data_IF_545979530540
#
_entry.id   IF_545979530540
#
_cell.length_a   1.000
_cell.length_b   1.000
_cell.length_c   1.000
_cell.angle_alpha   90.00
_cell.angle_beta   90.00
_cell.angle_gamma   90.00
#
_symmetry.space_group_name_H-M   'P 1'
#
loop_
_entity.id
_entity.type
_entity.pdbx_description
1 polymer ?
#
# COMPACT_ATOMS: atom_id res chain seq x y z
N UNK A 1 -14.70 6.18 0.03
CA UNK A 1 -14.74 7.11 0.59
C UNK A 1 -13.01 7.68 0.93
N UNK A 2 -13.22 8.84 0.24
CA UNK A 2 -12.31 9.86 0.51
C UNK A 2 -12.30 10.30 1.74
N UNK A 3 -11.69 10.60 2.65
CA UNK A 3 -11.34 10.94 4.24
C UNK A 3 -11.11 12.56 3.78
N UNK A 4 -12.67 13.23 4.41
CA UNK A 4 -12.49 14.97 4.09
C UNK A 4 -11.86 15.48 5.25
N UNK A 5 -11.12 16.56 4.94
CA UNK A 5 -10.18 17.39 5.59
C UNK A 5 -10.48 17.26 6.95
N UNK A 6 -12.20 17.00 7.46
CA UNK A 6 -12.51 16.68 9.16
C UNK A 6 -11.89 15.44 9.48
N UNK A 7 -11.47 14.87 8.57
CA UNK A 7 -11.09 13.22 9.17
C UNK A 7 -9.46 13.15 8.61
N UNK A 8 -8.72 13.88 8.35
CA UNK A 8 -7.62 13.45 7.76
C UNK A 8 -7.27 13.02 9.09
N UNK A 9 -6.70 11.50 9.01
CA UNK A 9 -5.63 11.59 10.13
C UNK A 9 -3.74 11.72 9.49
N UNK A 10 -3.35 12.02 10.34
CA UNK A 10 -1.77 12.10 9.84
C UNK A 10 -0.89 11.24 10.45
N UNK A 11 -0.02 10.36 9.76
CA UNK A 11 0.26 9.14 10.20
C UNK A 11 2.00 9.94 10.38
N UNK A 12 2.57 10.27 11.32
CA UNK A 12 3.84 10.49 11.84
C UNK A 12 4.64 9.38 12.00
N UNK A 13 4.05 8.27 12.13
CA UNK A 13 4.55 6.89 11.86
C UNK A 13 3.80 5.80 11.59
N UNK A 14 4.07 4.26 10.94
CA UNK A 14 3.17 3.86 11.05
C UNK A 14 2.96 3.01 12.39
N UNK A 15 3.36 3.70 13.49
CA UNK A 15 2.98 3.53 15.12
C UNK A 15 2.77 4.35 16.09
N UNK A 16 3.20 5.25 15.57
CA UNK A 16 2.72 6.85 15.93
C UNK A 16 1.63 7.28 15.08
N UNK A 17 0.78 6.66 15.25
CA UNK A 17 -1.14 7.10 14.64
C UNK A 17 -1.19 8.71 15.42
N UNK A 18 -1.26 9.74 14.91
CA UNK A 18 -2.00 11.27 15.47
C UNK A 18 -3.06 11.47 14.56
N UNK A 19 -3.97 11.50 15.34
CA UNK A 19 -5.31 12.20 14.54
C UNK A 19 -5.51 13.65 15.18
N UNK A 20 -5.54 14.47 14.22
CA UNK A 20 -5.83 15.85 14.99
C UNK A 20 -7.40 16.00 14.11
N UNK A 21 -7.89 16.02 15.19
CA UNK A 21 -9.13 16.73 15.37
C UNK A 21 -9.38 18.68 15.08
N UNK A 22 -10.07 18.64 14.59
CA UNK A 22 -10.81 20.58 14.08
C UNK A 22 -9.94 21.39 15.27
N UNK A 23 -10.41 20.85 16.66
CA UNK A 23 -9.69 21.30 17.90
C UNK A 23 -8.55 21.10 18.16
N UNK A 24 -7.57 20.15 17.31
CA UNK A 24 -6.59 20.94 17.97
C UNK A 24 -5.70 19.40 18.95
N UNK A 25 -6.81 18.48 18.92
CA UNK A 25 -6.15 17.10 20.20
C UNK A 25 -5.75 16.36 19.17
N UNK A 26 -4.69 15.92 20.20
CA UNK A 26 -3.81 14.81 19.60
C UNK A 26 -4.53 13.39 20.50
N UNK A 27 -5.01 12.40 19.68
CA UNK A 27 -4.81 11.49 20.00
C UNK A 27 -3.76 10.51 19.73
N UNK A 28 -3.73 9.67 21.11
CA UNK A 28 -2.55 8.94 21.23
C UNK A 28 -2.92 7.44 21.00
N UNK A 29 -3.35 6.97 20.45
CA UNK A 29 -3.90 5.49 20.34
C UNK A 29 -4.26 5.16 18.42
N UNK A 30 -3.85 6.50 17.77
CA UNK A 30 -3.91 6.72 16.26
C UNK A 30 -4.88 6.43 15.49
N UNK A 31 -5.09 6.20 14.60
CA UNK A 31 -5.99 5.87 14.02
C UNK A 31 -7.29 4.95 13.90
N UNK A 32 -8.53 5.28 14.50
CA UNK A 32 -9.06 3.78 14.86
C UNK A 32 -10.56 3.71 13.64
N UNK A 33 -10.24 2.56 12.56
CA UNK A 33 -11.27 2.28 11.64
C UNK A 33 -12.32 1.17 12.36
N UNK A 34 -13.74 1.97 12.34
CA UNK A 34 -14.58 0.73 12.69
C UNK A 34 -15.21 -0.51 11.83
N UNK A 35 -14.31 -0.69 11.48
CA UNK A 35 -14.67 -1.90 9.89
C UNK A 35 -14.20 -3.01 10.32
N UNK A 36 -13.67 -3.63 11.24
CA UNK A 36 -13.07 -5.42 11.42
C UNK A 36 -13.32 -5.35 12.81
N UNK A 37 -14.18 -6.03 13.74
CA UNK A 37 -14.24 -6.68 14.71
C UNK A 37 -13.28 -6.81 15.93
N UNK A 38 -12.92 -6.49 16.87
CA UNK A 38 -12.34 -6.79 18.06
C UNK A 38 -10.95 -8.01 18.01
N UNK A 39 -11.97 -8.93 17.80
CA UNK A 39 -11.33 -10.40 17.60
C UNK A 39 -10.59 -9.78 16.44
N UNK A 40 -11.07 -9.75 15.14
CA UNK A 40 -10.14 -9.89 13.97
C UNK A 40 -8.95 -9.03 14.18
N UNK A 41 -9.25 -7.53 13.95
CA UNK A 41 -8.58 -6.70 14.84
C UNK A 41 -6.60 -7.30 15.32
N UNK A 42 -7.31 -7.81 16.61
CA UNK A 42 -6.42 -8.52 17.58
C UNK A 42 -5.53 -9.73 16.65
N UNK A 43 -6.35 -10.66 16.41
CA UNK A 43 -5.81 -11.56 15.54
C UNK A 43 -4.92 -11.31 14.36
N UNK A 44 -5.25 -10.09 13.43
CA UNK A 44 -4.26 -9.55 12.61
C UNK A 44 -3.21 -8.80 12.75
N UNK A 45 -3.15 -8.28 13.84
CA UNK A 45 -2.20 -7.62 14.97
C UNK A 45 -1.14 -8.17 15.59
N UNK A 46 -1.38 -9.47 15.79
CA UNK A 46 -0.63 -10.62 16.30
C UNK A 46 0.26 -11.56 15.43
N UNK A 47 -0.38 -11.66 14.45
CA UNK A 47 0.11 -12.76 13.27
C UNK A 47 0.98 -11.90 12.21
N UNK A 48 1.01 -10.79 11.59
CA UNK A 48 1.00 -9.63 10.89
C UNK A 48 2.38 -8.46 10.39
N UNK A 49 1.80 -8.17 11.62
CA UNK A 49 2.29 -6.68 11.69
C UNK A 49 3.68 -6.57 11.67
N UNK A 50 4.42 -7.88 12.38
CA UNK A 50 6.17 -7.50 12.75
C UNK A 50 6.63 -7.61 11.29
N UNK A 51 5.97 -8.22 10.77
CA UNK A 51 6.57 -8.42 9.16
C UNK A 51 6.65 -7.06 8.30
N UNK A 52 5.80 -6.46 8.71
CA UNK A 52 5.13 -5.79 7.58
C UNK A 52 6.20 -4.07 8.11
N UNK A 53 6.26 -3.94 9.72
CA UNK A 53 7.49 -3.44 10.63
C UNK A 53 8.96 -3.93 10.18
N UNK A 54 8.95 -4.76 10.17
CA UNK A 54 10.21 -5.48 9.68
C UNK A 54 10.86 -4.65 8.37
N UNK A 55 10.11 -5.22 7.05
CA UNK A 55 10.19 -4.35 5.71
C UNK A 55 10.36 -2.57 5.87
N UNK A 56 9.41 -2.26 6.85
CA UNK A 56 9.58 -0.52 6.90
C UNK A 56 10.75 -0.24 7.33
N UNK A 57 11.07 -0.49 8.04
CA UNK A 57 12.93 0.05 9.00
C UNK A 57 13.60 -0.64 7.86
N UNK A 58 14.22 -2.06 8.00
CA UNK A 58 14.94 -2.10 7.05
C UNK A 58 15.03 -1.24 5.36
N UNK A 59 13.67 -1.25 4.90
CA UNK A 59 14.00 0.02 3.86
C UNK A 59 13.83 1.05 4.29
N UNK A 60 13.72 1.78 5.10
CA UNK A 60 14.18 3.11 5.53
C UNK A 60 15.55 3.14 6.66
N UNK A 61 16.24 2.12 6.64
CA UNK A 61 17.75 1.99 6.66
C UNK A 61 18.91 1.89 5.29
N UNK A 62 18.23 1.23 4.41
CA UNK A 62 19.03 1.15 3.48
C UNK A 62 18.63 2.36 2.43
N UNK A 63 17.30 2.59 1.61
CA UNK A 63 17.03 3.73 0.95
C UNK A 63 17.59 5.11 1.44
N UNK A 64 17.84 5.46 2.12
CA UNK A 64 18.37 7.17 2.49
C UNK A 64 19.09 7.49 1.26
N UNK A 65 19.34 6.99 0.76
CA UNK A 65 20.20 7.62 -0.72
C UNK A 65 19.20 7.60 -1.82
N UNK A 66 18.75 6.16 -1.70
CA UNK A 66 17.24 6.60 -2.62
C UNK A 66 16.08 7.71 -2.52
N UNK A 67 15.26 7.71 -1.30
CA UNK A 67 14.55 8.73 -0.78
C UNK A 67 15.51 10.17 -1.23
N UNK A 68 16.32 10.27 -0.36
CA UNK A 68 16.99 11.43 -0.44
C UNK A 68 17.04 12.15 -2.71
N UNK A 69 17.38 11.20 -2.97
CA UNK A 69 17.21 11.18 -4.93
C UNK A 69 15.36 11.50 -5.26
N UNK A 70 14.71 10.94 -4.54
CA UNK A 70 13.71 11.17 -4.94
C UNK A 70 12.96 12.54 -4.54
N UNK A 71 13.43 12.87 -3.88
CA UNK A 71 13.33 14.55 -3.04
C UNK A 71 13.58 15.71 -4.09
N UNK A 72 15.01 14.91 -4.24
CA UNK A 72 15.48 16.01 -5.40
C UNK A 72 14.94 16.54 -6.19
N UNK A 73 14.71 15.41 -6.78
CA UNK A 73 14.19 15.29 -8.79
C UNK A 73 12.55 15.54 -8.30
N UNK A 74 11.96 15.85 -6.99
CA UNK A 74 10.63 16.33 -6.78
C UNK A 74 10.67 17.86 -7.51
N UNK A 75 11.38 18.81 -7.77
CA UNK A 75 11.07 20.04 -8.30
C UNK A 75 12.03 19.80 -10.19
N UNK A 76 12.18 18.93 -10.46
CA UNK A 76 12.38 19.11 -11.71
C UNK A 76 11.89 18.14 -13.01
N UNK A 77 10.79 17.52 -12.31
CA UNK A 77 10.38 16.75 -13.49
C UNK A 77 8.70 17.26 -13.78
N UNK A 78 8.50 17.42 -14.70
CA UNK A 78 7.29 17.47 -15.27
C UNK A 78 7.07 16.34 -16.14
N UNK A 79 7.46 15.55 -16.17
CA UNK A 79 6.63 13.76 -16.70
C UNK A 79 5.87 13.13 -15.66
N UNK A 80 4.69 13.04 -16.28
CA UNK A 80 3.79 11.96 -16.03
C UNK A 80 4.07 10.59 -15.94
N UNK A 81 4.30 9.33 -14.78
CA UNK A 81 4.34 8.53 -14.71
C UNK A 81 5.48 7.97 -13.53
N UNK A 82 5.73 6.57 -13.67
CA UNK A 82 6.66 5.84 -13.47
C UNK A 82 8.45 6.51 -14.04
N UNK A 83 9.35 6.80 -13.07
CA UNK A 83 10.53 7.09 -13.70
C UNK A 83 11.47 6.63 -13.33
N UNK A 84 11.18 5.62 -12.15
CA UNK A 84 12.59 4.55 -12.33
C UNK A 84 11.91 3.60 -11.53
N UNK A 85 12.89 2.20 -11.42
CA UNK A 85 12.74 0.84 -10.72
C UNK A 85 14.01 0.91 -9.68
N UNK A 86 13.37 0.85 -8.59
CA UNK A 86 14.28 0.44 -7.13
C UNK A 86 14.34 -1.21 -7.43
N UNK A 87 15.38 -1.74 -6.85
CA UNK A 87 15.57 -2.82 -6.55
C UNK A 87 15.47 -3.02 -5.21
N UNK A 88 15.43 -3.54 -4.58
CA UNK A 88 15.27 -3.50 -2.82
C UNK A 88 14.88 -5.56 -2.47
N UNK A 89 16.01 -5.91 -2.20
CA UNK A 89 16.55 -7.19 -1.53
C UNK A 89 15.74 -7.11 -0.03
N UNK A 90 14.95 -8.04 0.35
CA UNK A 90 14.01 -8.37 1.63
C UNK A 90 15.14 -9.21 2.33
N UNK A 91 15.19 -9.21 3.43
CA UNK A 91 16.31 -9.77 4.01
C UNK A 91 15.58 -11.84 4.77
N UNK A 92 16.82 -11.66 4.70
CA UNK A 92 16.66 -13.67 5.54
C UNK A 92 15.52 -13.12 6.77
N UNK A 93 14.41 -14.07 6.13
CA UNK A 93 13.31 -14.43 7.52
C UNK A 93 12.20 -13.22 7.05
N UNK A 94 11.98 -12.86 6.07
CA UNK A 94 10.81 -12.03 5.65
C UNK A 94 9.60 -12.95 5.24
N UNK A 95 8.48 -12.86 5.58
CA UNK A 95 7.48 -13.89 5.51
C UNK A 95 6.62 -13.12 4.43
N UNK A 96 6.81 -13.70 2.68
CA UNK A 96 5.83 -12.72 2.00
C UNK A 96 4.69 -13.21 1.99
N UNK A 97 3.85 -13.79 2.64
CA UNK A 97 2.60 -14.32 2.69
C UNK A 97 2.42 -13.06 4.11
N UNK A 98 2.62 -13.17 4.83
CA UNK A 98 2.43 -12.57 6.01
C UNK A 98 2.57 -10.97 6.05
N UNK A 99 3.34 -10.20 5.26
CA UNK A 99 3.24 -8.89 4.66
C UNK A 99 2.24 -8.63 3.43
N UNK A 100 1.65 -9.84 2.64
CA UNK A 100 0.33 -9.44 1.66
C UNK A 100 -0.91 -9.30 2.88
N UNK A 101 -0.55 -10.13 3.52
CA UNK A 101 -2.11 -10.24 4.49
C UNK A 101 -2.06 -8.96 5.43
N UNK A 102 -0.86 -8.62 5.84
CA UNK A 102 -1.06 -7.46 6.81
C UNK A 102 -1.80 -5.99 5.56
N UNK A 103 -0.97 -6.13 4.60
CA UNK A 103 -1.42 -4.92 3.62
C UNK A 103 -2.88 -5.46 3.01
N UNK A 104 -3.23 -6.23 3.08
CA UNK A 104 -5.16 -6.67 2.33
C UNK A 104 -5.67 -6.07 3.74
N UNK A 105 -5.41 -6.86 5.10
CA UNK A 105 -6.08 -6.31 6.38
C UNK A 105 -6.09 -4.85 6.55
N UNK A 106 -5.05 -3.74 6.09
CA UNK A 106 -5.18 -2.81 5.78
C UNK A 106 -6.29 -1.92 5.36
N UNK A 107 -6.71 -3.11 3.72
CA UNK A 107 -7.43 -2.12 2.96
C UNK A 107 -9.34 -2.30 3.53
N UNK A 108 -8.81 -4.29 3.88
CA UNK A 108 -10.15 -3.99 5.12
C UNK A 108 -10.40 -3.23 5.79
N UNK A 109 -9.61 -2.62 6.32
CA UNK A 109 -9.67 -1.53 7.40
C UNK A 109 -10.34 -0.51 7.30
N UNK A 110 -9.37 -0.04 6.09
CA UNK A 110 -9.77 1.46 5.33
C UNK A 110 -10.88 1.32 4.29
N UNK A 111 -11.72 0.46 4.01
CA UNK A 111 -12.91 0.62 2.86
C UNK A 111 -13.65 0.15 3.52
N UNK A 112 -14.93 0.29 2.75
CA UNK A 112 -16.50 0.29 3.25
C UNK A 112 -16.44 -1.06 3.79
N UNK A 113 -17.05 -1.32 5.38
CA UNK A 113 -17.44 -2.19 5.96
C UNK A 113 -18.41 -3.72 4.85
N UNK A 114 -17.41 -4.48 5.18
CA UNK A 114 -18.33 -6.05 4.11
C UNK A 114 -17.83 -5.89 3.03
N UNK A 115 -17.43 -4.95 2.22
CA UNK A 115 -16.83 -4.76 0.87
C UNK A 115 -15.96 -5.83 0.37
N UNK A 116 -14.71 -6.27 1.47
CA UNK A 116 -13.63 -7.25 1.12
C UNK A 116 -14.12 -8.63 2.01
N UNK A 117 -15.18 -9.09 2.34
CA UNK A 117 -15.53 -9.99 3.15
C UNK A 117 -14.95 -11.47 2.39
N UNK A 118 -14.71 -11.59 1.06
CA UNK A 118 -14.16 -12.54 0.22
C UNK A 118 -12.92 -12.80 0.76
N UNK A 119 -11.59 -11.68 1.37
CA UNK A 119 -11.01 -11.88 1.69
C UNK A 119 -10.70 -12.76 3.80
N UNK A 120 -12.02 -12.81 4.11
CA UNK A 120 -11.98 -13.32 5.37
C UNK A 120 -11.19 -14.24 5.66
N UNK A 121 -11.64 -15.53 4.82
CA UNK A 121 -10.53 -16.52 4.72
C UNK A 121 -9.43 -16.65 4.32
N UNK A 122 -8.64 -15.93 3.55
CA UNK A 122 -7.51 -15.56 3.25
C UNK A 122 -7.38 -15.22 4.16
N UNK A 123 -7.53 -13.90 5.15
CA UNK A 123 -6.85 -13.34 6.05
C UNK A 123 -7.38 -13.69 7.48
N UNK A 124 -8.18 -14.44 8.09
CA UNK A 124 -8.21 -15.49 9.33
C UNK A 124 -7.65 -16.81 9.69
N UNK A 125 -6.88 -17.16 8.28
CA UNK A 125 -6.37 -18.91 8.61
C UNK A 125 -4.77 -18.23 7.69
N UNK A 126 -3.68 -18.25 8.92
CA UNK A 126 -2.46 -17.83 8.32
C UNK A 126 -1.81 -18.38 7.17
N UNK A 127 -2.17 -19.65 7.21
CA UNK A 127 -1.99 -20.96 6.29
C UNK A 127 -2.47 -20.39 4.36
N UNK A 128 -3.58 -20.04 4.44
CA UNK A 128 -4.59 -19.78 3.43
C UNK A 128 -3.43 -18.97 2.77
N UNK A 129 -3.41 -19.54 1.29
CA UNK A 129 -2.30 -19.03 -0.07
C UNK A 129 -3.56 -18.65 -0.38
N UNK A 130 -4.67 -18.49 -0.48
CA UNK A 130 -5.98 -17.94 -1.44
C UNK A 130 -6.34 -17.03 -1.35
N UNK A 131 -5.64 -16.00 -1.96
CA UNK A 131 -6.03 -14.14 -1.80
C UNK A 131 -6.97 -14.73 -3.15
N UNK A 132 -8.42 -13.51 -3.33
CA UNK A 132 -9.37 -13.86 -3.96
C UNK A 132 -8.64 -13.23 -5.50
N UNK A 133 -9.04 -14.29 -6.51
CA UNK A 133 -8.32 -14.05 -7.71
C UNK A 133 -8.77 -12.49 -8.69
N UNK A 134 -9.71 -12.10 -8.17
CA UNK A 134 -10.05 -10.53 -8.70
C UNK A 134 -9.43 -9.62 -8.20
N UNK A 135 -8.51 -9.39 -6.81
CA UNK A 135 -7.61 -9.14 -6.22
C UNK A 135 -5.97 -8.88 -6.97
N UNK A 136 -5.54 -7.96 -7.17
CA UNK A 136 -4.85 -7.89 -8.06
C UNK A 136 -3.44 -6.54 -7.03
N UNK A 137 -2.06 -6.76 -6.04
CA UNK A 137 -2.37 -5.94 -4.72
C UNK A 137 -0.86 -5.43 -5.32
N UNK A 138 -0.02 -4.33 -5.81
CA UNK A 138 0.81 -3.49 -6.14
C UNK A 138 1.36 -2.69 -4.94
N UNK A 139 2.62 -2.18 -5.62
CA UNK A 139 3.44 -1.46 -4.58
C UNK A 139 3.89 -1.24 -5.28
N UNK A 140 4.30 0.78 -4.58
CA UNK A 140 5.20 1.23 -5.16
C UNK A 140 6.04 2.26 -4.18
N UNK A 141 7.20 2.46 -4.52
CA UNK A 141 8.12 3.52 -3.63
C UNK A 141 7.91 5.07 -3.79
N UNK A 142 7.45 5.73 -2.74
CA UNK A 142 7.06 7.11 -2.72
C UNK A 142 8.30 7.99 -1.90
N UNK A 143 8.56 9.55 -2.50
CA UNK A 143 8.98 10.13 -1.85
C UNK A 143 8.51 10.88 -0.39
N UNK A 144 9.55 10.93 0.23
CA UNK A 144 9.29 11.54 1.74
C UNK A 144 8.11 12.64 1.61
N UNK A 145 7.14 12.36 1.56
CA UNK A 145 6.44 13.66 1.71
C UNK A 145 5.79 13.70 3.09
N UNK A 146 6.28 14.97 3.50
CA UNK A 146 5.69 15.84 4.97
C UNK A 146 4.75 15.05 5.93
N UNK A 147 5.27 13.27 5.91
CA UNK A 147 4.56 12.60 7.09
C UNK A 147 2.86 12.07 6.46
N UNK A 148 2.27 12.59 5.88
CA UNK A 148 1.12 12.28 5.27
C UNK A 148 0.67 10.95 4.82
N UNK A 149 0.33 10.13 5.93
CA UNK A 149 -0.58 9.20 5.19
C UNK A 149 -2.12 9.34 4.56
N UNK A 150 -2.26 8.47 3.49
CA UNK A 150 -3.43 8.67 2.91
C UNK A 150 -4.02 7.39 2.73
N UNK A 151 -5.21 7.26 2.88
CA UNK A 151 -5.79 5.92 2.78
C UNK A 151 -7.18 6.02 1.69
N UNK A 152 -8.16 5.37 1.37
CA UNK A 152 -8.97 5.52 0.02
C UNK A 152 -9.50 4.32 0.78
N UNK A 153 -11.03 4.39 0.28
CA UNK A 153 -12.20 3.73 -0.03
C UNK A 153 -11.81 3.03 -1.35
N UNK A 154 -12.66 2.10 -2.00
CA UNK A 154 -13.01 2.06 -3.47
C UNK A 154 -13.07 3.21 -4.28
N UNK A 155 -12.52 3.19 -5.77
CA UNK A 155 -12.71 4.52 -5.97
C UNK A 155 -12.45 4.00 -7.41
N UNK A 156 -13.52 4.16 -8.95
CA UNK A 156 -13.65 4.55 -9.93
C UNK A 156 -12.76 4.96 -10.40
N UNK A 157 -11.70 4.54 -11.19
CA UNK A 157 -10.85 5.79 -11.96
C UNK A 157 -11.33 5.85 -13.77
N UNK A 158 -11.31 6.57 -14.66
CA UNK A 158 -11.73 6.42 -16.14
C UNK A 158 -10.28 7.12 -16.28
N UNK A 159 -10.19 6.78 -17.48
CA UNK A 159 -9.22 7.02 -18.25
C UNK A 159 -9.66 7.53 -19.80
N UNK A 160 -8.97 8.44 -20.33
CA UNK A 160 -9.45 9.32 -21.55
C UNK A 160 -9.48 8.14 -22.50
N UNK A 161 -8.73 6.92 -22.74
CA UNK A 161 -8.61 5.78 -23.93
C UNK A 161 -10.13 5.11 -23.61
N UNK A 162 -10.89 5.83 -22.40
CA UNK A 162 -12.36 5.21 -21.87
C UNK A 162 -12.01 3.81 -21.44
N UNK A 163 -10.83 3.23 -21.12
CA UNK A 163 -10.61 2.25 -20.18
C UNK A 163 -11.06 2.77 -18.57
N UNK A 164 -11.31 1.65 -17.87
CA UNK A 164 -11.25 2.54 -16.35
C UNK A 164 -10.63 1.15 -15.02
N UNK A 165 -10.31 1.31 -14.05
CA UNK A 165 -9.96 0.05 -12.96
C UNK A 165 -10.63 1.16 -11.62
N UNK A 166 -11.37 0.01 -11.24
CA UNK A 166 -11.58 -0.13 -9.98
C UNK A 166 -11.04 -0.63 -8.61
N UNK A 167 -10.43 0.53 -7.81
CA UNK A 167 -9.09 0.67 -7.01
C UNK A 167 -8.92 1.35 -5.58
N UNK A 168 -8.75 0.72 -4.99
CA UNK A 168 -8.53 1.39 -3.18
C UNK A 168 -6.87 1.51 -3.35
N UNK A 169 -6.66 2.19 -2.31
CA UNK A 169 -5.01 3.03 -2.12
C UNK A 169 -4.69 3.05 -0.72
N UNK A 170 -3.49 2.76 -0.47
CA UNK A 170 -3.18 3.82 0.75
C UNK A 170 -1.30 3.54 0.65
N UNK A 171 -1.60 5.26 1.01
CA UNK A 171 0.15 6.17 0.90
C UNK A 171 0.33 5.72 2.18
N UNK A 172 1.44 5.34 2.43
CA UNK A 172 1.97 5.45 3.29
C UNK A 172 3.70 5.44 3.31
N UNK A 173 4.22 6.88 3.22
CA UNK A 173 5.69 6.79 2.91
C UNK A 173 6.85 6.27 3.70
N UNK A 174 7.93 5.23 2.60
CA UNK A 174 7.95 5.64 1.66
C UNK A 174 7.32 4.51 0.58
N UNK A 175 6.26 4.29 1.32
CA UNK A 175 5.98 3.29 0.30
C UNK A 175 4.18 3.73 0.36
N UNK A 176 3.77 3.13 -1.19
CA UNK A 176 2.01 3.21 -1.73
C UNK A 176 2.10 1.95 -2.01
N UNK A 177 0.58 1.67 -1.47
CA UNK A 177 -0.41 0.27 -2.35
C UNK A 177 -1.37 0.90 -3.18
N UNK A 178 -1.57 -0.43 -3.44
CA UNK A 178 -3.21 -0.09 -4.35
C UNK A 178 -3.57 -1.47 -4.88
N UNK A 179 -4.76 -1.91 -3.95
CA UNK A 179 -5.38 -2.61 -4.41
C UNK A 179 -6.30 -2.64 -5.82
N UNK A 180 -6.56 -3.71 -6.63
CA UNK A 180 -7.02 -3.38 -7.81
C UNK A 180 -8.25 -4.84 -7.70
N UNK A 181 -9.36 -4.50 -8.29
CA UNK A 181 -10.05 -5.26 -8.23
C UNK A 181 -10.52 -5.80 -10.54
N UNK A 182 -9.90 -6.99 -10.49
CA UNK A 182 -9.44 -6.88 -11.51
C UNK A 182 -11.01 -7.46 -12.48
N UNK A 183 -11.88 -7.90 -11.99
CA UNK A 183 -13.48 -8.12 -12.37
C UNK A 183 -14.30 -7.22 -12.84
N UNK A 184 -14.14 -5.81 -12.30
CA UNK A 184 -14.78 -4.83 -12.35
C UNK A 184 -13.43 -3.67 -12.96
N UNK A 185 -12.46 -4.24 -13.84
CA UNK A 185 -11.89 -3.21 -14.18
C UNK A 185 -10.98 -3.67 -15.42
N UNK A 186 -11.08 -2.64 -16.61
CA UNK A 186 -10.66 -3.04 -18.08
C UNK A 186 -9.53 -2.42 -18.26
N UNK A 187 -8.74 -2.14 -17.56
CA UNK A 187 -7.32 -1.74 -17.13
C UNK A 187 -6.48 -1.92 -16.01
N UNK A 188 -5.56 -2.68 -16.53
CA UNK A 188 -4.49 -3.25 -15.38
C UNK A 188 -3.54 -2.73 -15.41
N UNK A 189 -2.68 -2.44 -14.16
CA UNK A 189 -1.44 -2.21 -14.56
C UNK A 189 -0.32 -2.81 -14.73
N UNK A 190 0.77 -2.71 -15.28
CA UNK A 190 1.70 -3.81 -15.42
C UNK A 190 2.65 -4.46 -14.56
N UNK A 191 3.23 -5.41 -14.79
CA UNK A 191 3.48 -5.98 -14.00
C UNK A 191 4.37 -5.53 -12.59
N UNK A 192 5.04 -4.39 -13.08
CA UNK A 192 6.22 -4.02 -12.01
C UNK A 192 5.55 -3.31 -10.65
N UNK A 193 5.88 -4.03 -9.56
CA UNK A 193 5.58 -3.39 -8.22
C UNK A 193 4.52 -4.48 -7.86
N UNK A 194 3.66 -5.47 -8.77
CA UNK A 194 3.08 -6.35 -8.46
C UNK A 194 3.22 -7.40 -7.68
N UNK A 195 2.63 -7.23 -6.34
CA UNK A 195 3.21 -8.41 -4.99
C UNK A 195 2.25 -9.33 -4.72
N UNK A 196 1.37 -9.23 -5.22
CA UNK A 196 -0.10 -10.55 -5.54
C UNK A 196 0.94 -12.04 -5.69
N UNK A 197 1.82 -12.30 -6.05
CA UNK A 197 2.14 -13.79 -6.49
C UNK A 197 3.10 -14.15 -5.01
N UNK A 198 2.62 -13.02 -3.98
CA UNK A 198 3.57 -13.18 -2.49
C UNK A 198 2.92 -13.66 -2.20
N UNK A 199 1.66 -13.52 -2.54
CA UNK A 199 0.24 -14.40 -1.42
C UNK A 199 0.06 -16.08 -1.64
N UNK A 200 0.96 -16.74 -2.47
CA UNK A 200 0.97 -17.93 -2.91
C UNK A 200 2.05 -18.39 -1.95
N UNK A 201 2.66 -17.82 -1.32
CA UNK A 201 4.07 -18.41 -0.49
C UNK A 201 3.78 -18.85 0.61
N UNK A 202 4.47 -20.24 1.11
CA UNK A 202 3.74 -20.68 2.27
C UNK A 202 3.93 -19.77 3.44
N UNK A 203 3.48 -20.12 4.23
CA UNK A 203 3.25 -19.51 5.51
C UNK A 203 5.05 -19.48 6.26
N UNK A 204 5.41 -20.48 6.16
CA UNK A 204 6.84 -20.62 6.71
C UNK A 204 8.46 -20.05 5.51
N UNK A 205 7.50 -20.20 4.56
CA UNK A 205 8.68 -19.84 3.48
C UNK A 205 8.72 -17.82 3.58
N UNK A 206 10.19 -18.59 3.82
CA UNK A 206 11.54 -17.52 3.67
C UNK A 206 12.03 -18.04 3.30
N UNK A 207 12.90 -16.05 2.49
CA UNK A 207 13.80 -16.60 1.28
C UNK A 207 14.42 -14.90 1.15
N UNK A 208 15.56 -14.86 0.43
CA UNK A 208 15.69 -13.58 -0.13
C UNK A 208 14.97 -13.24 -1.69
N UNK A 209 14.28 -12.39 -1.74
CA UNK A 209 13.11 -12.09 -2.73
C UNK A 209 13.43 -10.36 -2.86
N UNK A 210 14.25 -10.75 -4.33
CA UNK A 210 14.65 -8.70 -4.56
C UNK A 210 13.04 -8.68 -5.60
N UNK A 211 12.67 -7.54 -4.34
CA UNK A 211 11.67 -6.19 -4.92
C UNK A 211 12.00 -5.61 -6.15
N UNK A 212 11.30 -5.52 -7.40
CA UNK A 212 11.19 -4.10 -8.41
C UNK A 212 10.47 -3.63 -8.29
N UNK A 213 10.29 -2.64 -7.98
CA UNK A 213 9.45 -1.49 -7.15
C UNK A 213 9.47 -0.41 -8.08
N UNK A 214 8.19 0.17 -8.53
CA UNK A 214 8.28 1.59 -9.29
C UNK A 214 8.59 2.74 -8.17
N UNK A 215 9.51 3.75 -8.38
CA UNK A 215 9.50 4.29 -7.79
C UNK A 215 8.71 5.69 -8.54
N UNK A 216 7.76 6.43 -7.78
CA UNK A 216 7.03 7.60 -8.11
C UNK A 216 7.42 8.78 -7.29
N UNK A 217 7.68 9.85 -8.72
CA UNK A 217 8.19 11.07 -7.60
C UNK A 217 6.67 12.57 -7.99
N UNK A 218 7.22 13.48 -7.35
CA UNK A 218 6.94 14.73 -8.05
C UNK A 218 4.91 14.79 -7.52
N UNK A 219 4.21 15.63 -8.76
CA UNK A 219 3.06 15.38 -8.74
C UNK A 219 2.27 14.08 -8.87
N UNK A 220 3.23 12.85 -9.17
CA UNK A 220 2.37 11.55 -9.34
C UNK A 220 2.65 10.86 -8.26
N UNK A 221 3.38 10.89 -7.03
CA UNK A 221 2.57 10.69 -5.82
C UNK A 221 1.59 10.69 -5.07
N UNK A 222 0.78 11.85 -5.56
CA UNK A 222 -0.64 11.59 -5.12
C UNK A 222 -1.79 11.28 -6.33
N UNK A 223 -1.58 10.51 -7.35
CA UNK A 223 -2.56 9.97 -8.50
C UNK A 223 -1.66 8.24 -8.40
N UNK A 224 -2.54 7.49 -7.59
CA UNK A 224 -2.05 6.19 -7.14
C UNK A 224 -2.64 5.61 -8.27
N UNK A 225 -3.52 5.80 -9.22
CA UNK A 225 -3.94 4.94 -10.43
C UNK A 225 -2.54 5.43 -11.79
N UNK A 226 -1.43 5.90 -11.31
CA UNK A 226 0.02 6.31 -12.45
C UNK A 226 0.80 5.09 -11.48
N UNK A 227 0.87 5.00 -10.54
CA UNK A 227 1.74 3.97 -9.63
C UNK A 227 2.40 2.79 -10.66
N UNK A 228 1.66 2.18 -11.66
CA UNK A 228 2.07 1.14 -12.12
C UNK A 228 1.88 1.32 -13.79
N UNK A 229 1.70 2.65 -13.91
CA UNK A 229 1.11 3.07 -15.13
C UNK A 229 2.71 2.96 -16.05
N UNK A 230 3.26 2.39 -17.10
CA UNK A 230 4.42 2.74 -17.66
C UNK A 230 3.39 3.96 -18.79
N UNK A 231 4.36 5.13 -18.87
CA UNK A 231 4.28 5.80 -20.22
C UNK A 231 4.68 5.37 -20.96
N UNK A 232 4.61 4.46 -22.11
CA UNK A 232 5.44 4.40 -22.96
C UNK A 232 5.99 5.71 -23.81
N UNK A 233 6.96 6.45 -23.67
CA UNK A 233 7.65 7.52 -24.31
C UNK A 233 7.56 6.89 -25.67
N UNK A 234 6.39 7.69 -26.49
CA UNK A 234 6.20 7.80 -27.75
C UNK A 234 7.54 8.32 -28.75
#
# INVERSE_FOLDING_TARGET
>A
MVVHRGDEAVMHSLFDMEVRDDDGYRQSHGMTFKTLCEDCNEYLGANYVETFKGLYLDFAHESGDILDGLDRDRNESETDGVERYCEFDLGEGFRPLAFVKQVVSNFCATTAPGSMLDCKDFLLDRGNISLPARYRLHMAVLPKLDGESVFSGWMLVLFDDGTFCDMAFIRMPPFGFVLYDTESSTYLPDRAGDITPMSRMGWDETGKITLVLPTVTGRNASRPYLWGRYQNAV
#
